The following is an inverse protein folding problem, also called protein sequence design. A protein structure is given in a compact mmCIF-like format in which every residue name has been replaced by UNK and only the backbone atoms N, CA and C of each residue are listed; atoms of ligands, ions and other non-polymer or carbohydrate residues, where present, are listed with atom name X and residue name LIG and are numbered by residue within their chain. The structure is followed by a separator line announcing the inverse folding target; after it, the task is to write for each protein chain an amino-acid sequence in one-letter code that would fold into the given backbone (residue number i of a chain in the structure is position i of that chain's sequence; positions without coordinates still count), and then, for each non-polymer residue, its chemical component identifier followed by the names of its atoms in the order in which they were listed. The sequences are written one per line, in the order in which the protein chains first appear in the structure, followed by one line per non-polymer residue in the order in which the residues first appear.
data_IF_652856929330
#
_entry.id   IF_652856929330
#
_cell.length_a   1.000
_cell.length_b   1.000
_cell.length_c   1.000
_cell.angle_alpha   90.00
_cell.angle_beta   90.00
_cell.angle_gamma   90.00
#
_symmetry.space_group_name_H-M   'P 1'
#
loop_
_entity.id
_entity.type
_entity.pdbx_description
1 polymer ?
#
# COMPACT_ATOMS: atom_id res chain seq x y z
N UNK A 1 23.12 -25.19 -5.16
CA UNK A 1 23.70 -24.34 -4.42
C UNK A 1 23.13 -24.98 -3.15
N UNK A 2 23.91 -24.10 -2.11
CA UNK A 2 24.21 -24.98 -0.69
C UNK A 2 22.60 -24.54 -0.10
N UNK A 3 22.49 -26.56 0.38
CA UNK A 3 21.15 -26.60 1.06
C UNK A 3 21.21 -25.44 2.15
N UNK A 4 19.85 -24.71 2.32
CA UNK A 4 19.21 -23.82 3.18
C UNK A 4 19.69 -21.95 3.23
N UNK A 5 19.67 -22.05 1.64
CA UNK A 5 19.66 -20.50 1.05
C UNK A 5 18.96 -20.03 0.58
N UNK A 6 17.89 -20.61 -0.13
CA UNK A 6 16.28 -21.07 -0.20
C UNK A 6 15.50 -19.86 0.00
N UNK A 7 15.28 -19.06 -0.13
CA UNK A 7 14.04 -17.74 0.24
C UNK A 7 13.07 -18.35 0.40
N UNK A 8 12.06 -18.45 1.21
CA UNK A 8 10.70 -18.90 1.20
C UNK A 8 10.13 -17.86 1.63
N UNK A 9 8.62 -17.97 1.45
CA UNK A 9 7.99 -16.71 2.03
C UNK A 9 7.09 -18.05 2.65
N UNK A 10 6.78 -17.21 4.20
CA UNK A 10 6.44 -18.35 5.36
C UNK A 10 5.37 -17.59 6.35
N UNK A 11 5.27 -16.12 6.03
CA UNK A 11 3.86 -15.75 7.03
C UNK A 11 3.42 -14.38 6.09
N UNK A 12 2.24 -13.99 6.36
CA UNK A 12 1.47 -13.17 5.60
C UNK A 12 0.53 -12.15 6.62
N UNK A 13 0.31 -11.15 6.46
CA UNK A 13 -0.50 -10.45 7.46
C UNK A 13 -1.52 -9.17 6.31
N UNK A 14 -2.62 -9.38 7.08
CA UNK A 14 -2.98 -7.71 6.21
C UNK A 14 -4.25 -7.53 6.73
N UNK A 15 -4.35 -5.72 7.04
CA UNK A 15 -5.04 -5.00 7.71
C UNK A 15 -5.88 -4.12 6.89
N UNK A 16 -7.46 -4.25 7.33
CA UNK A 16 -7.86 -2.73 6.68
C UNK A 16 -9.43 -2.79 7.83
N UNK A 17 -8.99 -0.76 8.12
CA UNK A 17 -9.44 -0.53 9.30
C UNK A 17 -10.61 0.29 8.90
N UNK A 18 -11.78 0.23 9.41
CA UNK A 18 -12.89 0.94 9.02
C UNK A 18 -13.43 2.53 9.26
N UNK A 19 -12.59 2.64 10.11
CA UNK A 19 -12.53 4.11 10.99
C UNK A 19 -12.55 5.60 10.07
N UNK A 20 -13.60 6.10 10.34
CA UNK A 20 -14.54 7.11 9.48
C UNK A 20 -14.85 8.24 10.02
N UNK A 21 -14.48 8.37 11.68
CA UNK A 21 -14.05 9.79 11.91
C UNK A 21 -15.64 9.65 13.21
N UNK A 22 -16.63 9.22 12.64
CA UNK A 22 -17.92 8.87 13.07
C UNK A 22 -18.46 9.13 14.73
N UNK A 23 -17.38 7.95 14.92
CA UNK A 23 -17.26 7.92 16.39
C UNK A 23 -16.08 8.64 17.59
N UNK A 24 -15.43 9.52 16.77
CA UNK A 24 -14.64 10.61 17.68
C UNK A 24 -13.15 10.19 17.31
N UNK A 25 -11.98 10.42 17.98
CA UNK A 25 -11.04 10.48 18.10
C UNK A 25 -10.51 8.57 17.90
N UNK A 26 -11.13 7.97 19.21
CA UNK A 26 -10.66 6.65 19.42
C UNK A 26 -10.81 5.54 18.42
N UNK A 27 -9.53 4.90 18.21
CA UNK A 27 -9.16 3.82 17.93
C UNK A 27 -8.68 4.73 16.24
N UNK A 28 -8.53 5.89 16.01
CA UNK A 28 -7.83 6.32 14.70
C UNK A 28 -6.88 6.00 14.19
N UNK A 29 -6.77 4.70 13.24
CA UNK A 29 -5.37 4.31 12.94
C UNK A 29 -4.58 5.18 12.04
N UNK A 30 -3.09 5.18 12.18
CA UNK A 30 -2.19 5.69 11.84
C UNK A 30 -1.28 4.71 10.92
N UNK A 31 -0.58 5.22 9.94
CA UNK A 31 0.45 4.27 9.11
C UNK A 31 1.34 3.57 9.69
N UNK A 32 1.94 3.67 11.35
CA UNK A 32 2.46 3.31 11.98
C UNK A 32 1.90 2.03 12.54
N UNK A 33 0.68 1.90 13.15
CA UNK A 33 -0.31 1.21 13.53
C UNK A 33 -0.94 0.23 12.89
N UNK A 34 -1.00 0.44 11.67
CA UNK A 34 -1.40 -0.64 10.60
C UNK A 34 -0.75 -1.51 10.09
N UNK A 35 0.88 -1.07 9.69
CA UNK A 35 2.09 -1.64 9.60
C UNK A 35 2.42 -2.45 11.11
N UNK A 36 2.52 -2.55 12.15
CA UNK A 36 2.70 -2.75 13.34
C UNK A 36 1.59 -4.00 13.05
N UNK A 37 -0.20 -4.15 13.21
CA UNK A 37 -0.75 -5.05 13.02
C UNK A 37 -0.84 -5.85 11.83
N UNK A 38 -0.44 -5.38 11.02
CA UNK A 38 -0.36 -6.36 10.04
C UNK A 38 1.08 -7.12 10.07
N UNK A 39 2.34 -6.60 10.59
CA UNK A 39 3.12 -7.59 10.47
C UNK A 39 2.96 -8.24 11.95
N UNK A 40 2.53 -8.00 13.19
CA UNK A 40 2.06 -8.76 14.12
C UNK A 40 1.48 -10.41 13.32
N UNK A 41 0.58 -9.49 12.42
CA UNK A 41 -0.51 -11.10 12.42
C UNK A 41 0.48 -11.86 10.84
N UNK A 42 1.54 -11.43 10.58
CA UNK A 42 2.48 -12.09 9.32
C UNK A 42 3.09 -12.95 10.37
N UNK A 43 3.75 -12.19 11.73
CA UNK A 43 4.61 -12.88 12.50
C UNK A 43 3.68 -14.27 13.04
N UNK A 44 2.62 -14.18 13.46
CA UNK A 44 1.70 -15.32 13.56
C UNK A 44 1.48 -16.35 12.84
N UNK A 45 1.03 -15.85 11.47
CA UNK A 45 1.11 -16.97 10.49
C UNK A 45 2.31 -17.86 10.43
N UNK A 46 3.32 -17.02 10.45
CA UNK A 46 4.46 -18.10 10.14
C UNK A 46 5.05 -18.85 11.54
N UNK A 47 4.49 -18.39 12.54
CA UNK A 47 4.63 -19.04 13.94
C UNK A 47 5.96 -18.67 14.14
N UNK A 48 6.64 -17.19 13.93
CA UNK A 48 7.65 -16.78 14.43
C UNK A 48 7.39 -15.99 15.39
N UNK A 49 8.92 -15.33 15.59
CA UNK A 49 8.91 -14.16 16.82
C UNK A 49 9.90 -13.31 15.92
N UNK A 50 9.49 -11.78 16.58
CA UNK A 50 10.19 -10.94 16.04
C UNK A 50 12.08 -10.56 15.97
N UNK A 51 11.80 -11.36 17.53
CA UNK A 51 13.59 -11.71 17.05
C UNK A 51 14.39 -11.92 15.97
N UNK A 52 13.69 -13.03 15.30
CA UNK A 52 14.24 -13.59 14.19
C UNK A 52 14.36 -12.57 13.05
N UNK A 53 13.95 -11.38 13.19
CA UNK A 53 13.64 -10.55 11.89
C UNK A 53 15.03 -9.47 11.79
N UNK A 54 16.30 -10.37 10.78
CA UNK A 54 17.55 -9.25 10.87
C UNK A 54 16.92 -7.93 9.92
N UNK A 55 16.18 -7.90 9.15
CA UNK A 55 16.09 -7.18 8.24
C UNK A 55 14.74 -6.70 8.42
N UNK A 56 14.57 -5.20 8.26
CA UNK A 56 13.14 -4.33 7.97
C UNK A 56 12.99 -4.00 7.74
N UNK A 57 12.37 -4.07 6.43
CA UNK A 57 11.59 -2.73 5.26
C UNK A 57 10.12 -2.49 5.07
N UNK A 58 10.37 -0.94 5.11
CA UNK A 58 8.40 -0.64 4.98
C UNK A 58 8.94 0.33 3.81
N UNK A 59 7.41 -0.16 3.02
CA UNK A 59 7.25 1.28 2.16
C UNK A 59 6.82 2.36 2.28
N UNK A 60 7.56 3.40 1.86
CA UNK A 60 7.15 4.72 1.95
C UNK A 60 6.02 5.20 1.66
N UNK A 61 5.35 5.99 2.73
CA UNK A 61 4.11 6.39 3.12
C UNK A 61 3.76 7.66 2.06
N UNK A 62 2.79 8.01 1.51
CA UNK A 62 2.61 9.33 0.32
C UNK A 62 2.69 10.45 0.64
N UNK A 63 2.67 10.65 2.39
CA UNK A 63 2.86 12.06 2.74
C UNK A 63 4.58 11.99 3.19
N UNK A 64 5.27 11.02 3.24
CA UNK A 64 6.71 11.09 3.26
C UNK A 64 7.32 11.76 1.79
N UNK A 65 6.54 11.24 0.64
CA UNK A 65 6.45 11.30 -0.59
C UNK A 65 6.30 12.70 -1.37
N UNK A 66 5.17 14.17 -0.44
CA UNK A 66 5.55 15.02 -1.01
C UNK A 66 6.10 16.08 -0.82
N UNK A 67 6.59 16.77 -1.60
CA UNK A 67 7.50 18.08 -1.20
C UNK A 67 7.03 19.12 -0.29
N UNK A 68 7.69 19.46 0.66
CA UNK A 68 7.09 20.69 1.40
C UNK A 68 6.40 20.16 2.62
N UNK A 69 6.51 18.87 3.20
CA UNK A 69 6.57 18.70 4.68
C UNK A 69 5.12 18.95 4.85
N UNK A 70 3.95 18.06 4.43
CA UNK A 70 2.57 18.54 4.90
C UNK A 70 2.37 16.98 5.94
N UNK A 71 2.82 17.15 7.21
CA UNK A 71 1.98 16.35 8.35
C UNK A 71 1.28 16.50 9.17
N UNK A 72 -0.38 16.44 8.40
CA UNK A 72 -1.31 17.24 9.10
C UNK A 72 -1.80 16.53 10.21
N UNK A 73 -1.43 15.49 10.68
CA UNK A 73 -1.64 15.05 11.67
C UNK A 73 -0.28 14.54 13.06
N UNK A 74 0.59 15.47 12.55
CA UNK A 74 2.11 15.14 13.15
C UNK A 74 3.19 14.09 12.22
N UNK A 75 4.31 13.84 12.11
CA UNK A 75 5.48 13.73 11.88
C UNK A 75 5.95 12.16 11.81
N UNK A 76 5.91 11.25 11.73
CA UNK A 76 6.89 10.31 12.59
C UNK A 76 8.14 10.13 11.94
N UNK A 77 9.07 10.99 12.18
CA UNK A 77 10.48 10.99 11.50
C UNK A 77 11.43 9.66 11.35
N UNK A 78 10.96 8.45 12.15
CA UNK A 78 11.44 6.93 11.97
C UNK A 78 10.63 6.02 11.65
N UNK A 79 9.40 5.98 10.55
CA UNK A 79 8.46 5.38 10.28
C UNK A 79 9.33 3.76 10.71
N UNK A 80 10.19 2.92 9.92
CA UNK A 80 11.04 2.06 10.53
C UNK A 80 11.00 1.23 11.61
N UNK A 81 11.60 2.43 12.17
CA UNK A 81 12.04 2.96 13.78
C UNK A 81 11.63 2.36 14.58
N UNK A 82 10.21 3.22 14.82
CA UNK A 82 9.02 3.03 15.81
C UNK A 82 8.08 1.62 15.08
N UNK A 83 8.19 1.18 14.00
CA UNK A 83 7.41 -0.08 13.41
C UNK A 83 8.54 -1.55 14.09
N UNK A 84 9.77 -1.09 13.92
CA UNK A 84 10.50 -2.60 14.58
C UNK A 84 10.79 -2.22 16.63
N UNK A 85 10.13 -1.38 16.76
CA UNK A 85 9.99 -0.88 18.53
C UNK A 85 8.70 -1.55 18.75
N UNK A 86 7.62 -1.28 18.32
CA UNK A 86 6.82 -1.71 18.74
C UNK A 86 5.70 -3.00 18.16
N UNK A 87 6.37 -3.81 17.48
CA UNK A 87 6.89 -4.84 17.29
C UNK A 87 7.83 -5.96 18.20
N UNK A 88 8.48 -5.27 19.23
CA UNK A 88 10.06 -5.55 19.38
C UNK A 88 11.17 -6.41 19.10
N UNK A 89 11.06 -6.37 17.29
CA UNK A 89 12.24 -6.37 16.39
C UNK A 89 13.18 -5.34 17.13
N UNK A 90 14.41 -6.17 16.44
CA UNK A 90 16.00 -5.60 16.52
C UNK A 90 16.88 -5.42 15.33
N UNK A 91 16.33 -5.00 14.30
CA UNK A 91 16.72 -5.70 13.36
C UNK A 91 18.41 -5.19 13.22
N UNK A 92 19.03 -5.53 12.59
CA UNK A 92 20.29 -4.75 11.97
C UNK A 92 20.61 -4.19 10.63
N UNK A 93 18.95 -4.42 10.01
CA UNK A 93 19.06 -3.86 8.64
C UNK A 93 17.30 -3.23 9.01
N UNK A 94 17.57 -1.78 8.82
CA UNK A 94 15.78 -1.19 8.46
C UNK A 94 16.11 -0.57 7.16
N UNK A 95 15.14 -0.47 6.27
CA UNK A 95 15.22 0.10 5.08
C UNK A 95 14.14 0.67 4.93
N UNK A 96 13.91 2.24 4.87
CA UNK A 96 12.54 3.06 4.20
C UNK A 96 12.73 3.21 2.73
N UNK A 97 12.10 2.18 2.00
CA UNK A 97 11.73 2.28 0.39
C UNK A 97 11.04 3.35 -0.44
N UNK A 98 11.08 3.70 -1.45
CA UNK A 98 10.83 4.46 -2.32
C UNK A 98 9.55 3.88 -2.18
N UNK A 99 8.18 5.16 -2.63
CA UNK A 99 7.19 5.02 -2.68
C UNK A 99 6.97 4.83 -3.64
N UNK A 100 5.74 3.74 -4.02
CA UNK A 100 4.99 2.94 -5.15
C UNK A 100 4.70 1.94 -5.20
N UNK A 101 3.33 1.55 -5.64
CA UNK A 101 2.62 0.32 -5.99
C UNK A 101 3.27 -0.62 -6.70
N UNK A 102 4.97 -0.89 -7.34
CA UNK A 102 5.73 -1.67 -7.43
C UNK A 102 6.68 -1.84 -6.04
N UNK A 103 6.79 -1.31 -5.31
CA UNK A 103 8.08 -1.16 -4.22
C UNK A 103 7.85 -2.23 -3.28
N UNK A 104 6.79 -2.58 -3.16
CA UNK A 104 6.82 -4.24 -2.28
C UNK A 104 7.05 -5.41 -3.15
N UNK A 105 7.06 -5.80 -4.66
CA UNK A 105 7.71 -6.59 -5.27
C UNK A 105 9.01 -6.35 -5.35
N UNK A 106 9.46 -5.19 -5.81
CA UNK A 106 10.98 -4.90 -5.47
C UNK A 106 12.05 -5.63 -3.82
N UNK A 107 11.16 -4.91 -2.91
CA UNK A 107 11.74 -5.44 -1.96
C UNK A 107 11.41 -6.87 -1.66
N UNK A 108 10.44 -7.54 -2.00
CA UNK A 108 10.30 -9.33 -1.80
C UNK A 108 11.24 -9.27 -2.94
N UNK A 109 11.72 -9.51 -3.98
CA UNK A 109 12.93 -9.72 -5.30
C UNK A 109 14.31 -9.72 -4.72
N UNK A 110 14.41 -8.20 -3.79
CA UNK A 110 15.95 -7.81 -3.21
C UNK A 110 15.86 -8.61 -1.75
N UNK A 111 15.30 -9.10 -1.08
CA UNK A 111 14.95 -9.66 0.12
C UNK A 111 15.70 -11.35 -0.27
N UNK A 112 14.49 -11.74 -1.18
CA UNK A 112 14.51 -13.15 -1.46
C UNK A 112 16.58 -13.39 -2.48
N UNK A 113 16.87 -12.29 -3.41
CA UNK A 113 17.92 -12.17 -3.48
C UNK A 113 19.42 -11.94 -2.55
N UNK A 114 19.01 -11.36 -1.44
CA UNK A 114 19.86 -11.05 -0.55
C UNK A 114 19.90 -12.21 0.65
N UNK A 115 18.76 -12.85 0.59
CA UNK A 115 18.90 -14.34 1.51
C UNK A 115 19.46 -15.66 0.33
N UNK A 116 19.10 -15.54 -0.50
CA UNK A 116 20.17 -16.33 -1.66
C UNK A 116 21.70 -16.27 -1.39
N UNK A 117 21.81 -14.96 -1.51
CA UNK A 117 23.04 -14.34 -1.14
C UNK A 117 23.75 -14.94 -0.06
N UNK A 118 22.82 -15.18 0.90
CA UNK A 118 23.51 -15.22 2.56
C UNK A 118 24.24 -14.55 3.24
N UNK A 119 23.36 -13.12 3.01
CA UNK A 119 23.25 -11.88 3.18
C UNK A 119 22.27 -11.52 4.30
N UNK A 120 21.49 -12.00 4.65
CA UNK A 120 20.52 -12.08 5.70
C UNK A 120 20.17 -12.95 5.87
N UNK A 121 18.88 -13.75 6.86
CA UNK A 121 18.13 -14.73 6.77
C UNK A 121 16.75 -14.89 6.99
N UNK A 122 16.42 -13.48 7.59
CA UNK A 122 15.26 -13.27 7.57
C UNK A 122 14.56 -11.78 7.29
N UNK A 123 13.37 -11.52 6.56
CA UNK A 123 13.18 -10.14 6.29
C UNK A 123 11.90 -9.70 6.50
N UNK A 124 11.30 -9.10 7.39
CA UNK A 124 9.89 -8.55 7.18
C UNK A 124 10.00 -7.47 6.26
N UNK A 125 8.72 -7.27 5.45
CA UNK A 125 8.63 -6.62 4.13
C UNK A 125 7.21 -5.84 4.64
N UNK A 126 6.98 -4.86 5.33
CA UNK A 126 5.27 -4.17 5.44
C UNK A 126 5.25 -3.12 4.60
N UNK A 127 4.12 -2.02 4.50
CA UNK A 127 3.80 -0.86 3.86
C UNK A 127 2.34 -0.52 4.00
N UNK A 128 1.65 0.75 4.33
CA UNK A 128 0.29 1.23 4.85
C UNK A 128 0.47 2.79 4.20
N UNK A 129 -0.97 2.76 4.27
CA UNK A 129 -1.87 3.90 3.91
C UNK A 129 -2.93 4.23 5.38
N UNK A 130 -2.69 5.51 5.58
CA UNK A 130 -4.02 5.27 6.37
C UNK A 130 -4.61 7.06 5.56
N UNK A 131 -4.54 7.56 4.66
CA UNK A 131 -5.71 8.69 3.97
C UNK A 131 -6.77 8.72 4.02
N UNK A 132 -7.69 7.45 4.65
CA UNK A 132 -8.91 7.57 4.76
C UNK A 132 -9.19 8.29 6.29
N UNK A 133 -8.57 7.76 7.25
CA UNK A 133 -8.23 8.36 8.26
C UNK A 133 -8.06 10.01 8.60
N UNK A 134 -6.90 10.25 7.80
CA UNK A 134 -6.66 11.50 7.41
C UNK A 134 -7.50 12.45 7.17
N UNK A 135 -8.11 11.73 6.08
CA UNK A 135 -9.18 12.49 5.35
C UNK A 135 -11.06 12.72 6.21
N UNK A 136 -11.06 11.67 7.03
CA UNK A 136 -12.10 11.24 7.88
C UNK A 136 -11.89 12.59 9.06
N UNK A 137 -10.36 12.29 9.54
CA UNK A 137 -10.35 13.75 10.93
C UNK A 137 -10.68 15.25 10.21
N UNK A 138 -9.96 15.50 9.07
CA UNK A 138 -10.19 16.83 8.53
C UNK A 138 -11.52 17.05 8.34
N UNK A 139 -12.61 15.81 8.35
CA UNK A 139 -13.74 16.48 7.37
C UNK A 139 -14.52 16.32 8.95
N UNK A 140 -14.36 16.40 9.71
CA UNK A 140 -14.96 15.68 11.24
C UNK A 140 -14.69 17.36 12.43
N UNK A 141 -13.12 17.43 12.09
CA UNK A 141 -12.19 18.43 12.68
C UNK A 141 -12.27 17.76 14.22
N UNK A 142 -11.79 16.45 13.52
CA UNK A 142 -11.05 15.53 14.80
C UNK A 142 -9.41 16.05 14.76
N UNK A 143 -8.70 16.29 15.93
CA UNK A 143 -7.70 15.99 16.50
C UNK A 143 -7.12 14.55 16.75
N UNK A 144 -6.09 13.93 16.01
CA UNK A 144 -5.37 12.89 15.74
C UNK A 144 -3.67 13.06 15.87
N UNK A 145 -2.81 12.35 16.70
CA UNK A 145 -1.93 12.70 16.32
C UNK A 145 -0.84 11.24 15.80
N UNK A 146 -0.50 11.55 15.27
CA UNK A 146 0.82 10.64 14.82
C UNK A 146 2.35 10.89 14.48
N UNK A 147 2.58 11.49 15.62
CA UNK A 147 4.00 12.22 15.90
C UNK A 147 4.45 11.08 16.74
N UNK A 148 5.87 10.86 16.46
CA UNK A 148 6.74 9.85 16.94
C UNK A 148 8.31 9.84 16.26
N UNK A 149 9.36 9.09 16.65
CA UNK A 149 10.24 9.05 16.40
C UNK A 149 10.89 7.73 16.79
N UNK A 150 12.00 7.02 16.52
CA UNK A 150 13.12 6.87 17.19
C UNK A 150 14.49 6.77 16.43
N UNK A 151 15.37 6.46 17.27
CA UNK A 151 17.02 6.50 17.11
C UNK A 151 17.80 4.90 16.06
N UNK A 152 16.60 4.14 15.87
CA UNK A 152 16.91 3.28 14.86
C UNK A 152 17.83 4.11 13.58
N UNK A 153 19.04 3.16 12.93
CA UNK A 153 19.99 4.31 11.54
C UNK A 153 18.88 2.71 11.14
N UNK A 154 18.46 4.03 9.44
CA UNK A 154 17.37 3.33 8.44
C UNK A 154 18.36 3.89 7.42
N UNK A 155 18.68 3.17 6.35
CA UNK A 155 19.00 2.97 4.71
C UNK A 155 17.55 4.06 4.16
N UNK A 156 17.22 5.07 4.14
CA UNK A 156 16.29 6.18 3.55
C UNK A 156 16.70 5.82 2.03
N UNK A 157 15.95 5.75 1.11
CA UNK A 157 15.86 5.61 -0.13
C UNK A 157 15.22 6.64 -0.73
N UNK A 158 14.81 7.31 0.43
CA UNK A 158 13.97 8.83 -0.38
C UNK A 158 12.74 8.38 -1.47
N UNK A 159 12.30 9.58 -2.47
CA UNK A 159 11.05 9.32 -2.62
C UNK A 159 11.39 8.72 -4.32
N UNK A 160 12.94 7.87 -4.35
CA UNK A 160 12.81 7.36 -6.01
C UNK A 160 12.74 8.41 -6.73
N UNK A 161 12.28 7.55 -8.19
CA UNK A 161 12.45 8.23 -9.84
C UNK A 161 11.31 9.10 -9.56
N UNK A 162 11.51 10.09 -9.87
CA UNK A 162 10.30 11.04 -10.55
C UNK A 162 9.77 10.40 -11.87
N UNK A 163 8.44 9.59 -11.57
CA UNK A 163 7.47 9.37 -12.68
C UNK A 163 7.11 10.17 -13.45
N UNK A 164 6.77 12.05 -13.29
CA UNK A 164 6.47 12.88 -14.14
C UNK A 164 7.18 13.62 -14.67
N UNK A 165 7.66 14.23 -15.83
CA UNK A 165 8.29 14.70 -16.57
C UNK A 165 7.79 16.82 -16.01
N UNK A 166 8.48 17.26 -16.20
CA UNK A 166 7.62 18.92 -16.01
C UNK A 166 6.57 19.23 -17.11
N UNK A 167 6.81 19.03 -18.41
CA UNK A 167 5.89 18.77 -19.37
C UNK A 167 4.90 18.31 -19.01
N UNK A 168 4.95 17.13 -18.50
CA UNK A 168 3.49 16.70 -18.12
C UNK A 168 2.94 17.03 -17.05
N UNK A 169 3.17 17.34 -16.34
CA UNK A 169 2.88 18.12 -14.97
C UNK A 169 2.13 19.54 -15.46
N UNK A 170 2.88 20.23 -16.28
CA UNK A 170 2.70 21.45 -16.70
C UNK A 170 1.22 20.72 -17.43
N UNK A 171 1.21 20.13 -18.05
CA UNK A 171 -0.18 19.84 -18.84
C UNK A 171 -1.27 18.85 -18.04
N UNK A 172 -0.66 19.19 -16.86
CA UNK A 172 -1.85 18.53 -15.97
C UNK A 172 -1.99 16.91 -15.84
N UNK A 173 -0.96 16.09 -16.16
CA UNK A 173 -1.03 15.12 -15.95
C UNK A 173 0.03 14.65 -14.60
N UNK A 174 -0.99 14.60 -13.66
CA UNK A 174 -0.40 14.49 -12.08
C UNK A 174 -0.30 13.46 -11.38
N UNK A 175 -0.81 12.70 -12.37
CA UNK A 175 -1.62 10.97 -11.41
C UNK A 175 -1.26 9.85 -12.47
N UNK A 176 -1.13 8.70 -12.37
CA UNK A 176 -0.71 7.80 -12.58
C UNK A 176 -1.87 7.42 -13.56
N UNK A 177 -3.57 7.56 -12.97
CA UNK A 177 -4.69 7.40 -13.83
C UNK A 177 -4.66 8.57 -15.38
N UNK A 178 -4.08 9.41 -15.29
CA UNK A 178 -3.86 10.24 -16.16
C UNK A 178 -3.23 9.36 -17.67
N UNK A 179 -2.39 8.96 -17.11
CA UNK A 179 -1.73 8.04 -18.16
C UNK A 179 -2.46 6.64 -18.94
N UNK A 180 -3.22 6.28 -17.59
CA UNK A 180 -3.84 4.83 -18.24
C UNK A 180 -4.65 5.50 -19.16
N UNK A 181 -5.48 6.24 -18.34
CA UNK A 181 -6.08 6.68 -19.77
C UNK A 181 -6.32 7.55 -21.22
N UNK A 182 -4.87 7.93 -21.21
CA UNK A 182 -4.22 7.89 -22.39
C UNK A 182 -3.99 6.37 -23.32
N UNK A 183 -3.85 5.49 -22.36
CA UNK A 183 -3.66 4.00 -23.22
C UNK A 183 -5.08 3.66 -23.76
N UNK A 184 -5.96 3.53 -22.74
CA UNK A 184 -7.37 3.22 -23.01
C UNK A 184 -7.86 4.07 -24.23
N UNK A 185 -7.42 5.56 -24.59
CA UNK A 185 -8.26 5.84 -26.02
C UNK A 185 -7.33 5.36 -26.72
N UNK A 186 -5.96 5.01 -26.75
CA UNK A 186 -4.86 4.52 -28.13
C UNK A 186 -5.66 3.01 -27.93
N UNK A 187 -6.18 2.15 -27.30
CA UNK A 187 -6.43 0.93 -27.78
C UNK A 187 -8.18 1.19 -27.88
N UNK A 188 -8.66 1.83 -27.30
CA UNK A 188 -10.08 2.11 -27.95
C UNK A 188 -9.89 2.44 -29.67
N UNK A 189 -9.52 3.27 -30.15
CA UNK A 189 -8.90 3.99 -31.19
C UNK A 189 -8.37 2.76 -32.32
N UNK A 190 -7.69 1.90 -31.59
CA UNK A 190 -7.41 0.56 -32.68
C UNK A 190 -8.24 0.07 -32.51
N UNK A 191 -9.54 -0.32 -31.67
CA UNK A 191 -10.14 -1.58 -31.91
C UNK A 191 -11.58 -0.72 -32.46
N UNK A 192 -10.98 0.68 -33.10
CA UNK A 192 -12.77 1.07 -33.61
C UNK A 192 -13.54 1.53 -32.55
N UNK A 193 -13.61 1.31 -31.09
CA UNK A 193 -14.62 1.79 -30.36
C UNK A 193 -14.60 3.63 -30.02
N UNK A 194 -16.10 3.54 -29.62
CA UNK A 194 -16.22 5.09 -28.94
C UNK A 194 -15.47 4.74 -27.61
N UNK A 195 -15.62 6.36 -27.33
CA UNK A 195 -14.97 6.42 -25.75
C UNK A 195 -16.46 5.27 -24.58
N UNK A 196 -17.51 5.41 -25.34
CA UNK A 196 -19.03 4.94 -24.31
C UNK A 196 -18.52 3.44 -24.18
N UNK A 197 -18.32 3.17 -25.50
CA UNK A 197 -18.34 1.43 -26.17
C UNK A 197 -16.74 1.02 -24.73
N UNK A 198 -15.71 1.43 -24.77
CA UNK A 198 -14.51 1.13 -24.18
C UNK A 198 -15.08 1.20 -22.80
N UNK A 199 -15.71 2.54 -22.56
CA UNK A 199 -16.40 2.47 -20.91
C UNK A 199 -17.45 1.27 -20.84
N UNK A 200 -18.23 1.03 -21.32
CA UNK A 200 -19.11 0.11 -21.11
C UNK A 200 -18.61 -1.53 -21.31
N UNK A 201 -17.55 -2.12 -21.97
CA UNK A 201 -16.53 -2.88 -21.25
C UNK A 201 -15.49 -2.78 -20.41
N UNK A 202 -14.95 -1.70 -20.09
CA UNK A 202 -14.46 -1.88 -18.66
C UNK A 202 -15.32 -1.94 -17.47
N UNK A 203 -16.46 -1.55 -17.57
CA UNK A 203 -17.54 -1.82 -16.69
C UNK A 203 -17.89 -3.09 -16.53
N UNK A 204 -17.91 -3.61 -17.45
CA UNK A 204 -18.21 -5.75 -17.84
C UNK A 204 -16.96 -6.26 -16.75
N UNK A 205 -15.88 -5.78 -16.96
CA UNK A 205 -14.81 -6.61 -16.51
C UNK A 205 -15.23 -5.76 -14.65
N UNK A 206 -15.12 -4.43 -14.75
CA UNK A 206 -14.82 -4.00 -13.36
C UNK A 206 -16.10 -4.35 -12.38
N UNK A 207 -17.12 -4.99 -12.75
CA UNK A 207 -18.47 -5.17 -12.11
C UNK A 207 -18.02 -6.35 -11.49
N UNK A 208 -17.38 -7.34 -12.23
CA UNK A 208 -17.30 -8.70 -11.68
C UNK A 208 -16.04 -8.51 -10.54
N UNK A 209 -15.01 -7.84 -10.58
CA UNK A 209 -14.01 -7.25 -9.56
C UNK A 209 -15.36 -7.45 -8.14
N UNK A 210 -15.81 -6.00 -8.62
CA UNK A 210 -16.84 -5.83 -7.25
C UNK A 210 -18.06 -6.33 -6.73
N UNK A 211 -18.06 -7.35 -7.59
CA UNK A 211 -19.19 -8.53 -7.10
C UNK A 211 -18.15 -9.20 -6.20
N UNK A 212 -16.53 -9.43 -6.01
CA UNK A 212 -15.91 -10.23 -5.25
C UNK A 212 -15.73 -9.13 -3.69
N UNK A 213 -15.63 -8.26 -4.30
CA UNK A 213 -15.06 -7.41 -3.08
C UNK A 213 -16.17 -6.73 -2.15
N UNK A 214 -17.14 -6.76 -2.65
CA UNK A 214 -18.02 -7.65 -1.72
C UNK A 214 -18.43 -7.86 -0.21
N UNK A 215 -18.08 -9.41 -0.73
CA UNK A 215 -17.98 -10.04 0.16
C UNK A 215 -16.23 -10.46 0.53
N UNK A 216 -15.82 -9.39 0.22
CA UNK A 216 -14.20 -9.60 0.76
C UNK A 216 -14.21 -8.95 1.92
N UNK A 217 -13.45 -9.84 2.87
CA UNK A 217 -13.37 -8.62 4.58
C UNK A 217 -12.13 -7.73 4.76
N UNK A 218 -11.35 -7.40 4.07
CA UNK A 218 -10.13 -6.55 3.29
C UNK A 218 -11.01 -5.13 2.53
N UNK A 219 -12.18 -5.69 2.34
CA UNK A 219 -12.73 -4.67 0.91
C UNK A 219 -12.58 -3.54 1.86
N UNK A 220 -11.86 -2.23 1.30
CA UNK A 220 -12.36 -0.65 1.74
C UNK A 220 -13.80 0.01 1.90
N UNK A 221 -14.17 -0.30 0.70
CA UNK A 221 -15.48 0.10 0.20
C UNK A 221 -16.90 -0.85 0.41
N UNK A 222 -17.92 -0.49 0.47
CA UNK A 222 -18.54 -1.25 0.02
C UNK A 222 -19.07 -1.46 -1.61
N UNK A 223 -19.13 -2.30 -2.20
CA UNK A 223 -19.09 -2.34 -3.62
C UNK A 223 -20.42 -3.17 -4.09
N UNK A 224 -21.20 -3.34 -3.25
CA UNK A 224 -22.46 -4.93 -3.37
C UNK A 224 -23.84 -3.91 -4.53
N UNK A 225 -23.41 -2.52 -4.70
CA UNK A 225 -24.52 -1.88 -5.55
C UNK A 225 -23.75 -1.71 -6.82
N UNK A 226 -22.19 -1.98 -6.89
CA UNK A 226 -21.45 -1.82 -8.13
C UNK A 226 -21.66 -2.80 -9.21
N UNK A 227 -22.91 -2.38 -10.07
CA UNK A 227 -23.02 -3.15 -11.40
C UNK A 227 -22.36 -2.68 -13.01
N UNK A 228 -22.45 -3.18 -13.49
CA UNK A 228 -21.96 -2.74 -14.61
C UNK A 228 -22.48 -1.55 -15.32
N UNK A 229 -23.70 -1.43 -15.08
CA UNK A 229 -24.80 0.01 -15.78
C UNK A 229 -24.18 1.27 -14.31
N UNK A 230 -24.63 0.84 -13.40
CA UNK A 230 -23.54 1.85 -12.12
C UNK A 230 -22.31 2.60 -12.94
N UNK A 231 -21.38 1.56 -13.09
CA UNK A 231 -19.91 2.06 -13.42
C UNK A 231 -19.98 2.75 -15.02
N UNK A 232 -20.59 2.35 -15.44
CA UNK A 232 -20.75 3.03 -17.19
C UNK A 232 -21.23 4.02 -17.09
N UNK A 233 -22.17 4.52 -15.82
CA UNK A 233 -22.93 5.60 -16.35
C UNK A 233 -22.33 7.19 -15.32
N UNK A 234 -22.21 8.03 -15.73
CA UNK A 234 -21.68 9.25 -15.16
C UNK A 234 -22.62 9.98 -13.86
N UNK A 235 -22.25 9.98 -12.67
CA UNK A 235 -23.20 10.38 -11.82
C UNK A 235 -22.10 11.25 -11.03
N UNK A 236 -22.97 12.31 -9.99
CA UNK A 236 -21.98 12.55 -8.57
C UNK A 236 -21.22 11.63 -7.73
N UNK A 237 -22.01 10.01 -7.81
CA UNK A 237 -20.94 9.46 -7.01
C UNK A 237 -19.81 8.23 -7.86
N UNK A 238 -20.47 8.60 -8.98
CA UNK A 238 -19.24 8.43 -10.13
C UNK A 238 -18.96 8.91 -11.07
N UNK A 239 -18.32 9.76 -10.76
CA UNK A 239 -18.35 11.52 -11.18
C UNK A 239 -16.90 10.84 -13.02
N UNK A 240 -16.80 11.93 -13.52
CA UNK A 240 -15.94 11.85 -14.50
C UNK A 240 -14.55 12.25 -14.03
N UNK A 241 -13.66 11.33 -14.40
CA UNK A 241 -11.74 11.40 -13.93
C UNK A 241 -11.61 11.82 -14.77
N UNK A 242 -11.13 10.89 -15.84
CA UNK A 242 -10.66 11.17 -17.23
C UNK A 242 -10.91 10.19 -18.36
N UNK A 243 -11.47 10.56 -19.40
CA UNK A 243 -11.98 9.85 -20.00
C UNK A 243 -10.91 8.53 -21.06
N UNK A 244 -11.81 7.82 -20.65
CA UNK A 244 -13.00 7.08 -20.49
C UNK A 244 -13.31 6.65 -19.30
N UNK A 245 -12.47 7.12 -17.74
CA UNK A 245 -12.33 6.67 -16.81
C UNK A 245 -13.17 7.49 -16.27
N UNK A 246 -14.43 6.96 -15.51
CA UNK A 246 -15.10 7.37 -14.07
C UNK A 246 -14.25 6.90 -12.83
N UNK A 247 -14.64 7.64 -11.61
CA UNK A 247 -14.22 7.86 -10.26
C UNK A 247 -13.78 6.06 -9.95
N UNK A 248 -14.84 5.07 -10.49
CA UNK A 248 -14.44 3.42 -9.37
C UNK A 248 -14.06 2.92 -11.12
N UNK A 249 -13.55 3.01 -11.66
CA UNK A 249 -12.56 2.60 -12.51
C UNK A 249 -10.90 2.80 -12.25
N UNK A 250 -10.54 3.75 -11.18
CA UNK A 250 -9.27 3.91 -10.72
C UNK A 250 -8.95 3.67 -9.55
N UNK A 251 -8.10 3.24 -9.22
CA UNK A 251 -7.44 3.20 -8.05
C UNK A 251 -7.83 4.07 -6.65
N UNK A 252 -8.40 3.67 -5.68
CA UNK A 252 -8.62 4.32 -4.48
C UNK A 252 -7.69 5.05 -3.51
N UNK A 253 -7.61 6.13 -3.48
CA UNK A 253 -6.27 6.03 -2.41
C UNK A 253 -6.96 6.20 -1.25
N UNK A 254 -8.11 7.05 -0.80
CA UNK A 254 -9.17 6.83 0.69
C UNK A 254 -9.27 5.45 1.21
N UNK A 255 -8.12 4.92 1.74
CA UNK A 255 -8.01 3.55 2.60
C UNK A 255 -7.59 3.66 3.82
N UNK A 256 -7.49 3.10 4.77
CA UNK A 256 -6.67 2.77 6.09
C UNK A 256 -6.14 1.23 5.47
N UNK A 257 -5.55 0.98 5.08
CA UNK A 257 -5.01 -0.29 4.71
C UNK A 257 -3.46 -0.57 4.88
N UNK A 258 -2.87 -1.53 5.36
CA UNK A 258 -1.56 -2.01 5.72
C UNK A 258 -1.28 -3.62 4.98
N UNK A 259 -0.17 -4.14 4.53
CA UNK A 259 0.41 -5.81 4.79
C UNK A 259 1.38 -5.75 4.76
N UNK A 260 1.55 -6.80 5.32
CA UNK A 260 2.78 -7.43 5.77
C UNK A 260 3.43 -8.66 5.20
N UNK A 261 4.49 -9.07 4.93
CA UNK A 261 5.22 -10.60 4.70
C UNK A 261 6.67 -10.71 5.30
N UNK A 262 6.35 -12.33 5.80
CA UNK A 262 8.05 -12.79 6.13
C UNK A 262 8.67 -13.33 4.65
N UNK A 263 9.47 -13.17 4.42
CA UNK A 263 10.95 -13.84 3.95
C UNK A 263 12.20 -14.44 4.92
N UNK A 264 12.23 -15.78 4.74
CA UNK A 264 13.33 -16.50 5.64
C UNK A 264 13.84 -17.45 4.39
N UNK A 265 15.16 -17.81 5.44
CA UNK A 265 15.91 -19.20 4.58
C UNK A 265 15.45 -20.16 4.77
N UNK A 266 15.45 -21.18 3.79
CA UNK A 266 14.53 -22.35 4.03
C UNK A 266 14.90 -23.22 5.35
N UNK A 267 16.17 -23.28 5.47
CA UNK A 267 16.57 -24.01 6.85
C UNK A 267 15.87 -23.18 8.31
N UNK A 268 15.61 -21.73 7.99
CA UNK A 268 15.11 -21.26 9.28
C UNK A 268 13.24 -21.58 9.42
N UNK A 269 13.40 -21.46 8.34
CA UNK A 269 11.77 -21.93 8.02
C UNK A 269 11.34 -23.59 8.44
N UNK A 270 12.41 -24.41 8.23
CA UNK A 270 12.09 -25.82 8.66
C UNK A 270 12.52 -25.75 10.16
N UNK A 271 12.70 -24.71 10.87
CA UNK A 271 13.16 -25.13 12.40
C UNK A 271 11.78 -24.33 12.95
N UNK A 272 11.47 -23.97 12.12
CA UNK A 272 10.07 -23.10 12.87
C UNK A 272 8.86 -24.44 13.07
N UNK A 273 8.88 -25.35 11.64
CA UNK A 273 7.90 -26.61 12.23
C UNK A 273 7.04 -26.21 10.58
#
# INVERSE_FOLDING_TARGET
MPKGAMPVLVGVGQVTDHWDGTAGPDGAPSPKSLCVDASKIALADAGSSASEIDTLAVVRIFEDSVPGDRHPHGHNTNLPGTIARDIGATPTRAIYAAVGGQSPQQLANEMAARIYAGEIECALVTGSEANKASKAARKHGIEIDWADGDDLAVEDRGMGEMLLSRPEIKHGIIAPAYFYALFENAMAARDGQTSSERRAEMSDLFAKFAAVAADHPHAQFDTSSFDASFLATPSKANYPFADPFLKWHIAQDAVNQSGAFILMTEYKADALG
#
